data_IF_840151402914
#
_entry.id   IF_840151402914
#
_cell.length_a   1.000
_cell.length_b   1.000
_cell.length_c   1.000
_cell.angle_alpha   90.00
_cell.angle_beta   90.00
_cell.angle_gamma   90.00
#
_symmetry.space_group_name_H-M   'P 1'
#
loop_
_entity.id
_entity.type
_entity.pdbx_description
1 polymer ?
#
# COMPACT_ATOMS: atom_id res chain seq x y z
N UNK A 1 -35.64 46.44 -23.60
CA UNK A 1 -35.52 46.51 -22.30
C UNK A 1 -35.01 44.30 -22.57
N UNK A 2 -34.15 44.69 -22.77
CA UNK A 2 -33.28 43.40 -22.53
C UNK A 2 -33.27 42.42 -21.18
N UNK A 3 -34.49 41.17 -21.01
CA UNK A 3 -34.30 40.40 -20.25
C UNK A 3 -32.44 39.99 -19.73
N UNK A 4 -32.08 40.41 -18.20
CA UNK A 4 -31.10 39.66 -18.41
C UNK A 4 -31.16 38.34 -17.68
N UNK A 5 -30.37 37.33 -18.56
CA UNK A 5 -30.23 36.12 -17.73
C UNK A 5 -29.39 35.77 -15.97
N UNK A 6 -30.26 34.91 -15.52
CA UNK A 6 -29.97 35.07 -13.66
C UNK A 6 -28.48 33.57 -14.48
N UNK A 7 -27.39 34.20 -14.23
CA UNK A 7 -25.92 33.22 -14.49
C UNK A 7 -26.22 31.97 -12.90
N UNK A 8 -26.53 30.85 -12.89
CA UNK A 8 -26.92 29.85 -11.91
C UNK A 8 -25.45 29.74 -11.44
N UNK A 9 -25.27 30.20 -9.94
CA UNK A 9 -24.06 30.07 -9.29
C UNK A 9 -23.51 28.16 -9.32
N UNK A 10 -22.28 28.71 -9.85
CA UNK A 10 -21.73 27.25 -9.79
C UNK A 10 -21.78 26.16 -8.42
N UNK A 11 -22.17 25.25 -8.35
CA UNK A 11 -22.21 23.86 -7.71
C UNK A 11 -20.87 24.48 -7.02
N UNK A 12 -20.59 24.58 -5.58
CA UNK A 12 -18.88 24.28 -5.06
C UNK A 12 -19.37 22.57 -4.73
N UNK A 13 -18.48 22.12 -5.21
CA UNK A 13 -18.54 20.69 -5.08
C UNK A 13 -18.14 20.64 -3.20
N UNK A 14 -18.99 20.38 -2.90
CA UNK A 14 -19.05 19.38 -1.76
C UNK A 14 -17.84 18.74 -1.01
N UNK A 15 -17.36 19.00 0.10
CA UNK A 15 -16.59 18.24 0.70
C UNK A 15 -16.66 16.48 0.70
N UNK A 16 -15.76 15.88 0.37
CA UNK A 16 -15.96 14.79 0.19
C UNK A 16 -16.03 14.17 2.16
N UNK A 17 -17.23 13.36 2.08
CA UNK A 17 -17.51 12.87 3.25
C UNK A 17 -16.69 11.79 4.40
N UNK A 18 -16.37 12.85 5.50
CA UNK A 18 -15.17 12.12 6.15
C UNK A 18 -16.09 11.11 7.37
N UNK A 19 -15.32 9.82 7.38
CA UNK A 19 -15.73 8.73 7.95
C UNK A 19 -14.36 8.53 9.45
N UNK A 20 -14.89 8.46 10.84
CA UNK A 20 -13.66 8.23 11.60
C UNK A 20 -13.77 6.74 11.71
N UNK A 21 -12.60 6.25 11.89
CA UNK A 21 -12.52 4.96 11.94
C UNK A 21 -13.69 4.22 13.37
N UNK A 22 -13.47 4.59 14.68
CA UNK A 22 -14.04 4.47 15.57
C UNK A 22 -15.66 4.49 15.73
N UNK A 23 -16.51 5.29 14.65
CA UNK A 23 -17.59 5.33 14.44
C UNK A 23 -18.12 3.84 14.24
N UNK A 24 -17.17 3.03 13.30
CA UNK A 24 -17.45 1.30 13.45
C UNK A 24 -17.47 0.69 14.10
N UNK A 25 -16.71 0.97 15.41
CA UNK A 25 -16.46 0.14 16.27
C UNK A 25 -15.68 -0.14 17.06
N UNK A 26 -14.27 0.31 15.80
CA UNK A 26 -12.90 0.15 16.08
C UNK A 26 -12.51 0.45 17.72
N UNK A 27 -11.48 -0.46 18.51
CA UNK A 27 -10.83 0.29 19.52
C UNK A 27 -9.06 0.07 19.37
N UNK A 28 -8.61 1.14 19.64
CA UNK A 28 -7.20 1.32 19.44
C UNK A 28 -6.63 0.78 20.10
N UNK A 29 -6.43 0.14 20.70
CA UNK A 29 -5.68 -0.68 22.28
C UNK A 29 -4.68 -1.22 21.69
N UNK A 30 -4.26 -1.82 20.21
CA UNK A 30 -3.29 -2.88 19.54
C UNK A 30 -3.68 -4.32 20.12
N UNK A 31 -4.48 -4.47 20.66
CA UNK A 31 -5.42 -5.98 20.86
C UNK A 31 -6.55 -5.98 20.19
N UNK A 32 -7.65 -5.81 19.80
CA UNK A 32 -8.75 -5.35 19.05
C UNK A 32 -8.49 -5.85 17.97
N UNK A 33 -8.99 -6.61 17.14
CA UNK A 33 -9.15 -7.01 15.78
C UNK A 33 -10.03 -6.16 15.04
N UNK A 34 -9.36 -4.95 14.20
CA UNK A 34 -10.35 -4.24 13.94
C UNK A 34 -10.80 -4.19 12.47
N UNK A 35 -10.92 -5.54 11.73
CA UNK A 35 -10.75 -5.81 10.16
C UNK A 35 -12.45 -5.35 10.24
N UNK A 36 -13.86 -5.70 10.67
CA UNK A 36 -14.43 -5.34 10.39
C UNK A 36 -14.86 -3.93 10.49
N UNK A 37 -14.73 -3.69 11.36
CA UNK A 37 -14.15 -1.68 11.40
C UNK A 37 -13.84 -1.44 10.64
N UNK A 38 -12.82 -1.49 9.60
CA UNK A 38 -12.38 -1.01 8.57
C UNK A 38 -13.31 -1.43 7.10
N UNK A 39 -13.32 -2.98 7.07
CA UNK A 39 -14.62 -2.71 5.81
C UNK A 39 -15.99 -2.07 6.07
N UNK A 40 -16.59 -2.18 7.24
CA UNK A 40 -17.48 -1.65 7.47
C UNK A 40 -17.68 0.18 6.72
N UNK A 41 -16.42 0.73 7.26
CA UNK A 41 -15.71 2.12 7.02
C UNK A 41 -15.96 2.21 5.09
N UNK A 42 -15.11 1.01 4.95
CA UNK A 42 -14.59 1.39 3.62
C UNK A 42 -16.26 0.70 2.46
N UNK A 43 -16.73 -0.03 3.05
CA UNK A 43 -17.99 -0.34 2.47
C UNK A 43 -19.01 1.42 2.55
N UNK A 44 -19.42 1.85 3.43
CA UNK A 44 -19.95 3.08 3.29
C UNK A 44 -19.38 4.27 2.48
N UNK A 45 -18.28 4.45 2.75
CA UNK A 45 -17.42 4.77 1.32
C UNK A 45 -17.87 4.54 -0.37
N UNK A 46 -17.70 3.20 -0.17
CA UNK A 46 -17.83 2.91 -1.38
C UNK A 46 -19.13 3.37 -2.15
N UNK A 47 -20.02 3.23 -0.90
CA UNK A 47 -21.79 3.55 -1.17
C UNK A 47 -21.93 4.82 -1.53
N UNK A 48 -20.88 5.85 -1.09
CA UNK A 48 -21.24 7.01 -1.12
C UNK A 48 -20.74 7.71 -2.29
N UNK A 49 -20.03 7.22 -2.94
CA UNK A 49 -18.75 6.71 -4.16
C UNK A 49 -17.88 7.93 -3.85
N UNK A 50 -17.44 8.22 -2.60
CA UNK A 50 -15.90 8.35 -1.97
C UNK A 50 -16.02 9.11 -0.51
N UNK A 51 -14.71 9.35 -0.06
CA UNK A 51 -15.03 9.99 0.56
C UNK A 51 -13.58 9.45 1.81
N UNK A 52 -12.92 10.51 3.10
CA UNK A 52 -12.22 10.21 3.50
C UNK A 52 -12.32 8.80 4.92
N UNK A 53 -11.53 7.85 5.17
CA UNK A 53 -11.58 7.52 6.17
C UNK A 53 -10.88 7.99 7.24
N UNK A 54 -10.84 8.30 8.16
CA UNK A 54 -9.61 8.91 9.50
C UNK A 54 -9.54 7.87 10.00
N UNK A 55 -8.05 7.03 10.13
CA UNK A 55 -7.70 6.88 11.16
C UNK A 55 -6.82 7.77 12.61
N UNK A 56 -7.90 7.80 13.50
CA UNK A 56 -7.34 8.40 14.59
C UNK A 56 -6.05 7.72 15.34
N UNK A 57 -5.50 9.02 16.48
CA UNK A 57 -4.24 8.36 17.13
C UNK A 57 -4.51 7.26 17.92
N UNK A 58 -3.52 6.76 18.30
CA UNK A 58 -4.29 4.58 18.58
C UNK A 58 -3.52 3.46 17.74
N UNK A 59 -3.50 2.45 18.65
CA UNK A 59 -3.07 1.42 17.63
C UNK A 59 -3.94 0.27 17.35
N UNK A 60 -4.12 0.15 15.68
CA UNK A 60 -5.43 -0.45 15.08
C UNK A 60 -4.80 -1.95 14.63
N UNK A 61 -4.69 -3.07 15.61
CA UNK A 61 -4.59 -4.44 14.93
C UNK A 61 -5.98 -4.82 14.25
N UNK A 62 -5.33 -5.00 13.19
CA UNK A 62 -6.30 -5.74 11.92
C UNK A 62 -5.48 -6.86 11.39
N UNK A 63 -6.37 -7.74 10.83
CA UNK A 63 -6.11 -8.69 9.69
C UNK A 63 -6.06 -7.50 8.00
N UNK A 64 -5.47 -8.27 6.73
CA UNK A 64 -5.78 -7.56 5.47
C UNK A 64 -7.01 -7.09 5.18
N UNK A 65 -7.51 -6.19 4.52
CA UNK A 65 -8.27 -5.23 4.46
C UNK A 65 -8.03 -4.62 2.90
N UNK A 66 -9.29 -4.51 2.12
CA UNK A 66 -9.34 -3.97 0.88
C UNK A 66 -9.65 -2.59 0.85
N UNK A 67 -9.60 -1.78 -0.33
CA UNK A 67 -9.48 -0.42 -0.16
C UNK A 67 -10.44 -0.15 -1.58
N UNK A 68 -11.10 0.97 -1.71
CA UNK A 68 -12.46 1.46 -2.99
C UNK A 68 -11.40 2.01 -3.52
N UNK A 69 -12.59 2.36 -4.41
CA UNK A 69 -12.32 3.85 -5.74
C UNK A 69 -12.85 4.95 -5.11
N UNK A 70 -12.17 6.38 -5.27
CA UNK A 70 -12.77 7.66 -4.51
C UNK A 70 -12.55 7.75 -3.18
N UNK A 71 -11.27 6.77 -2.32
CA UNK A 71 -10.92 6.95 -1.12
C UNK A 71 -9.84 7.61 -0.70
N UNK A 72 -9.91 8.40 0.47
CA UNK A 72 -9.13 8.48 1.35
C UNK A 72 -8.52 7.98 2.62
N UNK A 73 -7.45 6.93 2.83
CA UNK A 73 -7.24 6.54 3.81
C UNK A 73 -6.22 7.66 4.50
N UNK A 74 -6.83 8.34 5.86
CA UNK A 74 -6.32 9.09 6.29
C UNK A 74 -5.86 8.60 7.53
N UNK A 75 -4.21 8.16 7.84
CA UNK A 75 -3.54 8.33 9.10
C UNK A 75 -2.90 9.09 9.83
N UNK A 76 -4.16 9.71 11.23
CA UNK A 76 -3.34 10.88 11.82
C UNK A 76 -2.16 10.81 12.37
N UNK A 77 -1.57 11.74 13.33
CA UNK A 77 -0.38 11.90 14.34
C UNK A 77 -0.88 10.67 15.39
N UNK A 78 0.21 10.03 15.49
CA UNK A 78 0.41 9.00 16.71
C UNK A 78 -1.09 7.72 16.07
N UNK A 79 -1.31 7.82 14.75
CA UNK A 79 -1.97 6.50 14.39
C UNK A 79 -1.21 5.45 14.19
N UNK A 80 -1.39 4.39 14.87
CA UNK A 80 -0.43 3.03 14.32
C UNK A 80 -1.53 1.61 13.49
N UNK A 81 -1.62 1.73 12.18
CA UNK A 81 -1.95 0.61 12.06
C UNK A 81 -1.15 -0.81 12.10
N UNK A 82 -1.60 -1.95 13.15
CA UNK A 82 -0.91 -3.27 13.25
C UNK A 82 -1.18 -4.60 12.30
N UNK A 83 -0.42 -4.85 11.39
CA UNK A 83 -0.82 -6.01 10.76
C UNK A 83 -0.84 -7.25 11.82
N UNK A 84 -1.78 -8.09 11.72
CA UNK A 84 -2.08 -9.38 12.30
C UNK A 84 -0.52 -9.91 11.85
N UNK A 85 -0.24 -10.97 13.17
CA UNK A 85 1.24 -11.77 12.47
C UNK A 85 0.95 -13.29 12.36
N UNK A 86 -0.46 -13.45 12.80
CA UNK A 86 -0.83 -14.82 12.49
C UNK A 86 -1.68 -14.96 11.28
N UNK A 87 -0.75 -15.22 10.19
CA UNK A 87 -0.48 -15.96 8.72
C UNK A 87 -2.02 -16.67 8.67
N UNK A 88 -2.86 -17.16 9.13
CA UNK A 88 -3.82 -17.79 8.80
C UNK A 88 -4.94 -16.93 8.97
N UNK A 89 -4.86 -15.40 8.91
CA UNK A 89 -5.78 -13.93 8.56
C UNK A 89 -5.22 -13.72 7.85
N UNK A 90 -4.22 -14.39 6.94
CA UNK A 90 -4.11 -13.43 5.65
C UNK A 90 -4.42 -14.06 4.31
N UNK A 91 -5.29 -13.86 3.68
CA UNK A 91 -5.96 -14.41 2.63
C UNK A 91 -4.80 -14.60 1.61
N UNK A 92 -5.50 -15.71 0.94
CA UNK A 92 -4.51 -16.48 -0.01
C UNK A 92 -5.19 -16.01 -1.61
N UNK A 93 -3.98 -15.29 -2.14
CA UNK A 93 -3.98 -14.83 -3.37
C UNK A 93 -3.22 -15.43 -4.67
N UNK A 94 -3.89 -16.00 -5.81
CA UNK A 94 -2.51 -16.03 -7.07
C UNK A 94 -1.42 -15.83 -6.99
N UNK A 95 -0.39 -16.16 -7.55
CA UNK A 95 0.34 -15.60 -7.66
C UNK A 95 0.69 -14.62 -8.68
N UNK A 96 1.24 -13.35 -9.07
CA UNK A 96 1.26 -12.27 -9.73
C UNK A 96 1.51 -12.82 -11.40
N UNK A 97 -0.02 -12.17 -12.07
CA UNK A 97 0.14 -12.74 -13.42
C UNK A 97 1.06 -12.63 -14.09
N UNK A 98 2.15 -11.56 -13.85
CA UNK A 98 3.41 -11.39 -14.31
C UNK A 98 4.83 -12.43 -13.46
N UNK A 99 4.70 -13.24 -12.85
CA UNK A 99 5.45 -13.95 -12.49
C UNK A 99 5.12 -15.73 -12.34
N UNK A 100 4.12 -15.74 -12.60
CA UNK A 100 3.73 -17.31 -13.00
C UNK A 100 3.68 -18.32 -11.97
N UNK A 101 4.53 -18.46 -11.50
CA UNK A 101 4.54 -19.65 -10.23
C UNK A 101 4.82 -19.09 -8.98
N UNK A 102 5.09 -17.70 -8.80
CA UNK A 102 5.29 -17.30 -7.37
C UNK A 102 6.91 -17.06 -7.03
N UNK A 103 7.11 -15.71 -6.28
CA UNK A 103 8.43 -14.98 -6.20
C UNK A 103 9.36 -16.10 -5.10
N UNK A 104 9.05 -16.44 -3.62
CA UNK A 104 9.36 -17.67 -2.94
C UNK A 104 9.11 -18.91 -2.69
N UNK A 105 7.85 -18.98 -2.89
CA UNK A 105 7.25 -20.28 -2.86
C UNK A 105 6.19 -20.96 -4.39
N UNK A 106 6.44 -21.75 -4.97
CA UNK A 106 5.16 -22.18 -5.96
C UNK A 106 4.20 -22.06 -5.77
N UNK A 107 3.24 -21.82 -6.36
CA UNK A 107 1.82 -21.41 -6.02
C UNK A 107 1.54 -20.18 -5.48
N UNK A 108 0.00 -20.06 -4.70
CA UNK A 108 -0.03 -18.90 -4.08
C UNK A 108 0.07 -18.01 -3.12
N UNK A 109 0.24 -16.84 -2.51
CA UNK A 109 0.94 -16.05 -2.16
C UNK A 109 -0.31 -15.37 -0.86
N UNK A 110 0.08 -15.29 -0.10
CA UNK A 110 -0.07 -14.65 1.33
C UNK A 110 -0.54 -13.20 0.49
N UNK A 111 -2.07 -12.13 0.53
CA UNK A 111 -2.45 -10.76 0.58
C UNK A 111 -1.65 -9.80 1.08
N UNK A 112 -1.93 -8.79 0.82
CA UNK A 112 -0.94 -7.55 1.75
C UNK A 112 -2.22 -7.03 2.59
N UNK A 113 -1.33 -6.55 3.54
CA UNK A 113 -2.33 -6.01 4.88
C UNK A 113 -3.35 -4.51 4.81
N UNK A 114 -2.78 -4.13 3.41
CA UNK A 114 -3.56 -2.95 2.70
C UNK A 114 -2.98 -3.35 1.38
N UNK A 115 -4.70 -3.64 1.15
CA UNK A 115 -4.57 -3.86 -0.92
C UNK A 115 -5.81 -3.18 -1.44
N UNK A 116 -6.12 -3.18 -2.36
CA UNK A 116 -6.46 -2.51 -3.76
C UNK A 116 -6.01 -3.20 -4.83
N UNK A 117 -7.63 -3.93 -6.11
CA UNK A 117 -7.34 -3.61 -7.03
C UNK A 117 -8.55 -3.16 -8.59
N UNK A 118 -7.70 -3.23 -8.79
CA UNK A 118 -8.88 -2.18 -10.13
C UNK A 118 -9.45 -1.01 -9.50
N UNK A 119 -8.81 -0.24 -9.31
CA UNK A 119 -9.05 0.69 -8.19
C UNK A 119 -8.60 2.23 -9.16
N UNK A 120 -9.75 3.19 -8.35
CA UNK A 120 -9.36 4.87 -9.40
C UNK A 120 -9.39 5.59 -8.39
N UNK A 121 -8.89 6.84 -8.17
CA UNK A 121 -8.54 7.78 -7.30
C UNK A 121 -8.32 7.67 -5.79
N UNK A 122 -7.41 6.92 -5.59
CA UNK A 122 -7.13 5.89 -3.97
C UNK A 122 -5.74 7.46 -3.54
N UNK A 123 -6.48 7.56 -2.52
CA UNK A 123 -4.77 8.09 -1.42
C UNK A 123 -4.77 7.59 -0.20
N UNK A 124 -3.36 7.55 0.08
CA UNK A 124 -3.03 7.23 1.27
C UNK A 124 -2.57 8.06 2.40
N UNK A 125 -2.78 8.81 3.19
CA UNK A 125 -2.17 10.04 3.72
C UNK A 125 -2.54 10.15 4.88
N UNK A 126 -1.52 11.26 5.70
CA UNK A 126 -2.36 11.59 7.05
C UNK A 126 -1.04 12.44 7.61
N UNK A 127 -0.90 12.56 8.83
CA UNK A 127 0.12 13.17 9.49
C UNK A 127 1.10 12.85 10.07
N UNK A 128 1.93 11.86 8.97
CA UNK A 128 3.45 11.08 9.51
C UNK A 128 2.80 9.98 10.59
N UNK A 129 1.19 9.28 10.09
CA UNK A 129 0.71 8.03 10.75
C UNK A 129 1.61 6.31 10.12
N UNK A 130 1.61 5.76 10.98
CA UNK A 130 2.20 4.66 10.82
C UNK A 130 1.36 2.71 10.00
N UNK A 131 1.87 2.52 9.20
CA UNK A 131 1.29 1.16 8.68
C UNK A 131 2.08 0.37 9.46
N UNK A 132 2.30 -0.55 10.17
CA UNK A 132 3.80 -1.21 10.55
C UNK A 132 2.97 -2.79 10.39
N UNK A 133 3.85 -3.66 9.52
CA UNK A 133 3.40 -4.91 8.89
C UNK A 133 4.10 -5.92 10.15
N UNK A 134 4.49 -5.70 11.47
CA UNK A 134 4.76 -6.44 12.38
C UNK A 134 5.66 -7.68 11.71
N UNK A 135 6.64 -7.18 10.69
CA UNK A 135 7.44 -8.75 10.12
C UNK A 135 8.18 -9.64 10.62
N UNK A 136 8.51 -9.39 11.67
CA UNK A 136 9.57 -9.96 12.77
C UNK A 136 9.23 -11.20 12.59
N UNK A 137 7.90 -11.54 13.08
CA UNK A 137 6.93 -13.50 12.86
C UNK A 137 7.22 -14.20 11.34
N UNK A 138 7.14 -13.07 10.38
CA UNK A 138 7.39 -13.66 9.12
C UNK A 138 8.92 -13.75 8.63
N UNK A 139 9.61 -12.80 9.08
CA UNK A 139 11.32 -13.18 8.82
C UNK A 139 12.30 -14.59 9.49
N UNK A 140 11.74 -14.27 10.79
CA UNK A 140 11.91 -15.65 11.49
C UNK A 140 11.53 -17.08 10.82
N UNK A 141 9.76 -17.13 10.42
CA UNK A 141 9.23 -18.24 9.84
C UNK A 141 9.92 -18.40 7.84
N UNK A 142 10.36 -17.17 7.26
CA UNK A 142 11.37 -17.61 5.80
C UNK A 142 11.99 -18.35 6.24
N UNK A 143 13.13 -17.41 6.71
CA UNK A 143 14.18 -18.09 7.01
C UNK A 143 14.16 -19.79 7.73
N UNK A 144 13.50 -20.12 8.74
CA UNK A 144 13.18 -21.63 9.16
C UNK A 144 12.46 -22.37 8.19
N UNK A 145 12.23 -21.59 6.91
CA UNK A 145 11.52 -22.35 5.98
C UNK A 145 9.84 -22.96 6.15
N UNK A 146 9.31 -22.21 7.55
CA UNK A 146 8.07 -22.91 8.08
C UNK A 146 6.70 -22.39 7.13
N UNK A 147 7.02 -20.96 6.14
CA UNK A 147 5.62 -20.51 5.58
C UNK A 147 5.54 -21.67 4.10
N UNK A 148 3.75 -21.58 4.01
CA UNK A 148 3.45 -22.82 2.94
C UNK A 148 3.43 -21.85 1.42
N UNK A 149 3.55 -20.63 1.81
CA UNK A 149 2.96 -19.77 0.45
C UNK A 149 3.75 -18.10 0.63
N UNK A 150 4.59 -17.30 -0.70
CA UNK A 150 5.15 -16.67 -1.15
C UNK A 150 4.60 -15.42 0.14
N UNK A 151 5.08 -14.79 0.69
CA UNK A 151 4.61 -13.44 1.61
C UNK A 151 4.16 -12.38 0.60
N UNK A 152 3.53 -11.90 1.35
CA UNK A 152 2.69 -10.27 1.01
C UNK A 152 3.14 -9.20 1.11
N UNK A 153 3.04 -8.39 0.44
CA UNK A 153 3.42 -6.89 0.44
C UNK A 153 2.76 -6.90 1.73
N UNK A 154 3.31 -4.71 2.13
CA UNK A 154 2.70 -4.07 3.12
C UNK A 154 1.51 -3.64 2.56
N UNK A 155 1.81 -3.12 1.90
CA UNK A 155 0.67 -2.51 0.73
C UNK A 155 0.87 -2.87 -0.47
N UNK A 156 -0.34 -3.19 -0.90
CA UNK A 156 -0.01 -3.38 -2.34
C UNK A 156 -1.65 -2.85 -3.20
N UNK A 157 -1.28 -2.37 -4.44
CA UNK A 157 -2.10 -1.54 -5.56
C UNK A 157 -2.51 -2.46 -6.99
N UNK A 158 -2.97 -2.83 -7.45
CA UNK A 158 -2.98 -3.54 -8.56
C UNK A 158 -3.65 -2.92 -9.70
N UNK A 159 -3.21 -2.85 -10.88
CA UNK A 159 -4.03 -2.63 -11.86
C UNK A 159 -4.94 -1.34 -11.75
N UNK A 160 -4.32 0.01 -11.19
CA UNK A 160 -5.17 1.03 -10.72
C UNK A 160 -4.34 2.45 -10.82
N UNK A 161 -5.31 3.07 -10.81
CA UNK A 161 -4.75 4.68 -11.51
C UNK A 161 -5.00 5.52 -10.94
N UNK A 162 -4.43 6.61 -10.75
CA UNK A 162 -4.42 7.97 -10.36
C UNK A 162 -4.63 8.21 -8.41
N UNK A 163 -3.21 7.30 -8.10
CA UNK A 163 -2.66 6.98 -6.73
C UNK A 163 -1.84 8.05 -6.24
N UNK A 164 -1.95 8.80 -5.02
CA UNK A 164 -1.63 9.22 -4.33
C UNK A 164 -0.84 8.77 -2.92
N UNK A 165 0.47 8.68 -2.75
CA UNK A 165 0.26 7.95 -1.00
C UNK A 165 1.56 8.68 -0.50
N UNK A 166 1.21 9.47 0.42
CA UNK A 166 2.38 10.52 1.25
C UNK A 166 2.37 10.68 2.61
N UNK A 167 2.89 11.74 2.90
CA UNK A 167 3.31 11.72 4.38
C UNK A 167 2.32 10.88 5.36
N UNK A 168 3.13 9.42 5.56
CA UNK A 168 2.60 8.55 6.21
C UNK A 168 4.37 7.66 6.01
N UNK A 169 4.24 7.15 6.95
CA UNK A 169 5.55 6.00 7.62
C UNK A 169 4.97 4.43 7.30
N UNK A 170 5.90 3.70 6.56
CA UNK A 170 5.71 2.64 6.66
C UNK A 170 6.41 1.68 7.17
N UNK A 171 6.26 0.47 7.88
CA UNK A 171 7.02 0.31 8.64
C UNK A 171 7.22 -1.61 8.89
N UNK A 172 8.46 -2.46 8.81
CA UNK A 172 7.89 -3.47 9.32
C UNK A 172 7.64 -4.64 7.85
N UNK A 173 7.72 -4.07 7.15
CA UNK A 173 6.87 -5.15 5.89
C UNK A 173 6.97 -7.01 6.27
N UNK A 174 6.07 -7.64 5.74
CA UNK A 174 6.44 -9.12 5.86
C UNK A 174 7.45 -9.59 4.63
N UNK A 175 7.08 -8.61 3.74
CA UNK A 175 8.11 -9.10 2.31
C UNK A 175 7.91 -7.67 1.75
N UNK A 176 8.19 -6.95 0.45
CA UNK A 176 8.16 -5.64 0.13
C UNK A 176 7.26 -4.87 0.15
N UNK A 177 7.58 -3.44 0.74
CA UNK A 177 6.76 -2.63 1.54
C UNK A 177 5.62 -1.90 0.53
N UNK A 178 5.94 -1.21 -0.42
CA UNK A 178 4.81 -0.41 -1.11
C UNK A 178 4.94 -0.68 -2.81
N UNK A 179 4.26 -2.20 -3.37
CA UNK A 179 3.92 -2.81 -4.06
C UNK A 179 2.93 -1.93 -5.27
N UNK A 180 3.13 -0.85 -6.16
CA UNK A 180 2.13 -0.67 -7.19
C UNK A 180 2.51 -1.68 -8.01
N UNK A 181 1.93 -2.40 -8.82
CA UNK A 181 2.09 -3.62 -9.80
C UNK A 181 0.58 -3.01 -10.99
N UNK A 182 1.43 -2.78 -12.10
CA UNK A 182 0.40 -2.47 -13.27
C UNK A 182 -0.39 -0.84 -13.16
N UNK A 183 0.25 -0.29 -12.65
CA UNK A 183 -0.48 0.77 -12.23
C UNK A 183 0.14 2.35 -12.66
N UNK A 184 -0.99 3.64 -12.97
CA UNK A 184 -0.76 4.11 -13.60
C UNK A 184 -1.31 5.54 -13.33
N UNK A 185 0.11 6.55 -12.93
CA UNK A 185 0.03 7.58 -12.58
C UNK A 185 -0.41 7.82 -11.19
N UNK A 186 1.32 7.21 -10.48
CA UNK A 186 1.54 7.25 -9.20
C UNK A 186 2.23 8.35 -8.38
N UNK A 187 1.69 8.70 -7.78
CA UNK A 187 2.87 9.54 -6.69
C UNK A 187 2.78 9.32 -5.63
N UNK A 188 4.43 9.31 -4.98
CA UNK A 188 5.05 8.63 -3.71
C UNK A 188 5.45 9.68 -3.45
N UNK A 189 4.95 10.78 -2.15
CA UNK A 189 6.00 11.76 -2.00
C UNK A 189 6.22 11.95 -0.18
N UNK A 190 6.97 12.29 0.14
CA UNK A 190 7.19 12.63 1.94
C UNK A 190 6.81 11.22 2.47
N UNK A 191 7.19 9.88 2.10
CA UNK A 191 6.87 8.43 2.85
C UNK A 191 8.24 8.76 2.89
N UNK A 192 8.49 7.95 4.76
CA UNK A 192 9.15 7.04 5.29
C UNK A 192 8.66 5.65 5.27
N UNK A 193 9.95 4.76 4.88
CA UNK A 193 10.01 3.55 5.06
C UNK A 193 11.28 3.08 5.55
N UNK A 194 10.78 1.82 6.61
CA UNK A 194 11.60 1.72 7.61
C UNK A 194 11.84 -0.15 7.64
N UNK A 195 12.51 -0.83 7.97
CA UNK A 195 12.29 -2.04 8.07
C UNK A 195 14.05 -2.04 8.57
N UNK A 196 14.74 -3.01 9.72
CA UNK A 196 16.15 -3.61 10.00
C UNK A 196 16.54 -3.71 8.86
N UNK A 197 17.55 -2.80 8.78
CA UNK A 197 18.98 -2.99 7.57
C UNK A 197 19.77 -4.47 7.14
N UNK A 198 19.69 -5.43 8.22
CA UNK A 198 20.20 -6.65 8.27
C UNK A 198 19.01 -7.15 9.07
N UNK A 199 18.39 -8.26 8.33
CA UNK A 199 17.71 -9.60 8.92
C UNK A 199 16.33 -9.30 8.57
N UNK A 200 15.82 -8.42 7.88
CA UNK A 200 14.89 -8.42 7.23
C UNK A 200 15.12 -9.00 5.90
N UNK A 201 14.22 -10.29 5.45
CA UNK A 201 14.74 -10.94 4.01
C UNK A 201 13.36 -10.04 2.98
N UNK A 202 14.04 -9.26 1.76
CA UNK A 202 12.98 -8.76 1.21
C UNK A 202 12.23 -7.77 1.16
N UNK A 203 12.62 -7.41 2.07
CA UNK A 203 11.94 -5.75 2.28
C UNK A 203 12.27 -4.69 1.37
N UNK A 204 11.56 -5.07 0.63
CA UNK A 204 11.77 -3.74 -0.87
C UNK A 204 11.43 -2.40 0.02
N UNK A 205 11.55 -1.25 -0.57
CA UNK A 205 11.09 0.09 -0.06
C UNK A 205 10.28 0.51 -1.09
N UNK A 206 10.04 0.33 -2.15
CA UNK A 206 8.96 1.04 -3.15
C UNK A 206 9.52 0.11 -4.48
N UNK A 207 8.44 -0.51 -4.64
CA UNK A 207 8.05 -1.62 -6.31
C UNK A 207 7.30 -1.01 -7.33
N UNK A 208 7.45 -0.14 -8.11
CA UNK A 208 6.92 0.13 -9.27
C UNK A 208 6.95 -1.52 -10.21
N UNK A 209 6.06 -2.31 -10.31
CA UNK A 209 6.03 -3.28 -11.54
C UNK A 209 5.23 -2.74 -12.18
N UNK A 210 5.60 -2.87 -13.54
CA UNK A 210 4.73 -2.98 -14.78
C UNK A 210 4.01 -1.57 -14.63
N UNK A 211 4.39 -0.65 -13.64
CA UNK A 211 4.01 0.73 -13.91
C UNK A 211 4.06 1.79 -15.13
N UNK A 212 3.01 2.56 -15.04
CA UNK A 212 3.71 4.03 -15.92
C UNK A 212 3.05 4.91 -15.32
N UNK A 213 3.82 6.22 -15.34
CA UNK A 213 4.14 7.57 -15.03
C UNK A 213 4.05 7.60 -13.25
N UNK A 214 5.28 6.77 -13.19
CA UNK A 214 5.43 7.38 -11.49
C UNK A 214 6.24 8.43 -11.40
N UNK A 215 5.95 9.02 -10.07
CA UNK A 215 6.73 9.99 -9.43
C UNK A 215 7.22 9.73 -7.81
N UNK A 216 8.47 8.94 -7.89
CA UNK A 216 8.69 8.69 -6.01
C UNK A 216 9.58 10.40 -6.05
N UNK A 217 9.14 11.13 -4.82
CA UNK A 217 10.19 12.70 -4.21
C UNK A 217 10.42 12.68 -2.37
N UNK A 218 11.04 13.09 -2.44
CA UNK A 218 11.11 13.43 -0.77
C UNK A 218 11.38 12.34 -0.19
N UNK A 219 11.21 11.40 -0.50
CA UNK A 219 11.16 9.54 0.66
C UNK A 219 12.50 9.70 1.17
N UNK A 220 11.89 8.89 2.71
CA UNK A 220 13.33 8.47 3.29
C UNK A 220 12.97 6.85 3.34
N UNK A 221 14.54 6.24 3.09
CA UNK A 221 13.89 4.98 3.35
C UNK A 221 15.04 4.35 3.74
N UNK A 222 15.06 3.28 4.78
CA UNK A 222 16.05 2.49 5.27
C UNK A 222 15.53 1.31 5.24
N UNK A 223 15.69 -0.02 4.49
CA UNK A 223 15.42 -1.47 4.72
C UNK A 223 16.61 -2.22 4.43
N UNK A 224 16.45 -3.41 3.99
CA UNK A 224 17.41 -4.77 4.73
C UNK A 224 17.60 -4.57 3.39
N UNK A 225 16.65 -4.37 1.95
CA UNK A 225 17.25 -5.16 0.22
C UNK A 225 16.96 -3.55 -0.69
N UNK A 226 16.32 -3.65 -1.60
CA UNK A 226 16.65 -3.26 -2.56
C UNK A 226 16.04 -1.29 -2.03
N UNK A 227 15.74 -0.46 -2.28
CA UNK A 227 15.17 0.70 -1.49
C UNK A 227 14.50 0.83 -2.79
N UNK A 228 14.70 1.77 -4.08
CA UNK A 228 13.38 1.28 -4.86
C UNK A 228 13.96 0.45 -6.18
N UNK A 229 13.23 -0.58 -6.34
CA UNK A 229 13.07 -1.71 -7.47
C UNK A 229 12.14 -1.59 -8.59
N UNK A 230 12.93 -1.28 -9.56
CA UNK A 230 11.89 -0.96 -10.66
C UNK A 230 11.65 -2.47 -11.41
N UNK A 231 10.71 -2.96 -11.82
CA UNK A 231 10.16 -4.49 -12.00
C UNK A 231 9.15 -4.15 -13.39
N UNK A 232 9.08 -5.52 -14.24
CA UNK A 232 8.58 -5.74 -15.29
C UNK A 232 7.61 -7.28 -15.20
N UNK A 233 7.53 -7.90 -14.44
CA UNK A 233 7.37 -9.11 -14.45
C UNK A 233 8.43 -10.17 -14.50
N UNK A 234 8.38 -11.70 -15.02
CA UNK A 234 9.90 -12.63 -14.68
C UNK A 234 9.78 -13.50 -15.58
N UNK A 235 10.82 -13.69 -16.04
CA UNK A 235 10.91 -14.15 -17.22
C UNK A 235 9.61 -14.99 -17.93
N UNK A 236 9.51 -16.24 -18.51
CA UNK A 236 8.30 -16.09 -19.64
C UNK A 236 6.91 -15.42 -19.35
N UNK A 237 6.71 -15.37 -18.04
CA UNK A 237 5.63 -14.86 -17.31
C UNK A 237 5.51 -13.09 -17.86
N UNK A 238 6.64 -12.76 -17.26
CA UNK A 238 7.04 -11.57 -17.84
C UNK A 238 6.85 -10.93 -18.85
N UNK A 239 7.38 -12.11 -20.14
CA UNK A 239 7.41 -11.37 -21.69
C UNK A 239 5.82 -11.75 -22.22
N UNK A 240 5.12 -12.89 -21.66
CA UNK A 240 3.68 -12.96 -21.91
C UNK A 240 2.92 -11.99 -21.54
N UNK A 241 2.95 -11.08 -19.88
CA UNK A 241 2.48 -10.32 -19.59
C UNK A 241 2.35 -8.89 -20.25
N UNK A 242 3.85 -8.79 -21.15
CA UNK A 242 4.16 -7.90 -21.82
C UNK A 242 3.84 -6.47 -21.73
N UNK A 243 3.84 -5.70 -20.13
CA UNK A 243 3.64 -4.94 -19.85
C UNK A 243 5.09 -4.25 -19.00
N UNK A 244 5.88 -2.85 -19.28
CA UNK A 244 6.70 -2.30 -18.98
C UNK A 244 6.65 -2.00 -17.82
N UNK A 245 7.26 -1.32 -16.93
CA UNK A 245 7.77 -0.27 -16.64
C UNK A 245 8.63 0.86 -17.41
N UNK A 246 7.59 1.85 -17.02
CA UNK A 246 7.77 3.15 -17.87
C UNK A 246 7.71 4.80 -17.39
N UNK A 247 8.12 5.61 -17.59
CA UNK A 247 8.18 7.05 -17.44
C UNK A 247 8.39 7.32 -15.69
N UNK A 248 9.11 6.62 -14.93
CA UNK A 248 9.63 6.42 -13.72
C UNK A 248 10.14 7.43 -13.06
N UNK A 249 9.84 8.87 -12.44
CA UNK A 249 10.97 9.70 -12.11
C UNK A 249 11.22 9.32 -10.46
N UNK A 250 12.54 9.42 -10.12
CA UNK A 250 12.66 9.52 -8.55
C UNK A 250 13.73 10.37 -8.25
N UNK A 251 13.55 11.59 -7.18
CA UNK A 251 13.73 13.03 -7.06
C UNK A 251 14.29 12.97 -5.64
N UNK A 252 15.49 13.88 -4.85
CA UNK A 252 15.23 13.70 -3.81
C UNK A 252 14.75 12.84 -2.90
N UNK A 253 15.24 11.87 -2.95
CA UNK A 253 15.12 10.65 -2.16
C UNK A 253 16.55 10.18 -1.41
N UNK A 254 16.30 10.06 -0.01
CA UNK A 254 17.37 9.66 0.84
C UNK A 254 17.16 8.28 1.14
N UNK A 255 17.94 7.40 1.08
CA UNK A 255 17.85 5.61 0.88
C UNK A 255 19.27 5.20 1.73
N UNK A 256 19.14 4.59 2.55
CA UNK A 256 19.85 3.83 3.22
C UNK A 256 19.40 1.66 2.99
N UNK A 257 19.98 1.10 1.93
CA UNK A 257 20.17 -0.33 2.06
C UNK A 257 20.90 -0.70 2.35
N UNK A 258 21.63 -1.74 3.45
CA UNK A 258 23.08 -2.45 3.23
C UNK A 258 23.05 -4.12 2.66
N UNK A 259 22.26 -4.46 2.40
CA UNK A 259 22.49 -6.01 1.16
C UNK A 259 22.30 -5.60 0.07
N UNK A 260 21.60 -4.81 -0.69
CA UNK A 260 21.25 -4.64 -2.10
C UNK A 260 21.67 -3.36 -2.64
N UNK A 261 20.75 -2.69 -3.61
CA UNK A 261 20.68 -1.58 -4.09
C UNK A 261 19.84 -0.50 -3.64
N UNK A 262 20.39 0.59 -3.63
CA UNK A 262 19.73 2.47 -3.57
C UNK A 262 18.27 2.68 -4.30
N UNK A 263 18.38 2.13 -5.93
CA UNK A 263 18.23 2.05 -7.17
C UNK A 263 18.24 0.43 -7.79
N UNK A 264 17.24 -0.20 -8.38
CA UNK A 264 17.43 -1.17 -8.67
C UNK A 264 16.52 -1.60 -10.18
N UNK A 265 16.77 -1.99 -11.10
CA UNK A 265 16.24 -2.28 -12.50
C UNK A 265 15.92 -3.69 -12.52
N UNK A 266 15.12 -4.34 -11.66
CA UNK A 266 14.97 -5.83 -11.35
C UNK A 266 14.35 -6.34 -10.80
#
# INVERSE_FOLDING_TARGET
MPKRAVASLGHWAASPPVYDLREFGAVGDGRTVNTAAFESAIAAIAERGGGRLTVPAGRWLTAPFNLTSHMTLFLAAGAEILGIQDERYWPLMSPLPSYGYGREHKGPRYGSLIHGQDLKHVTITGHNGTINGQGQSWWVKFRRKLLNHTRGPLVQLMRSSNIIISNITLRDSPFWTLHTYDCKNVTISETTILAPIAGAPNTDGIDPDSCENVVIKNCYISVGDDGIAIKSGWDQYGIAYGRPSANITIQNVVIRSMVSAGVSIG
#
